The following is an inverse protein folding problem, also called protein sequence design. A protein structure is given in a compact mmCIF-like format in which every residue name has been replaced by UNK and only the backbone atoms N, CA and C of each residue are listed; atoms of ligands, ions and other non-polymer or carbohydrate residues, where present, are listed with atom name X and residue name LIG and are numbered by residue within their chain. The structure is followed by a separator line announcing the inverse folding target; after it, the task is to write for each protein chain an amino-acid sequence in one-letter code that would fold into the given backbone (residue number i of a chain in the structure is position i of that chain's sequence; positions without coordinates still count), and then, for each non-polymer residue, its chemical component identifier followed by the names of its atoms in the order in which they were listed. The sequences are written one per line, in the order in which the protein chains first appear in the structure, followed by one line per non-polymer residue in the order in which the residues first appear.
data_IF_136196117043
#
_entry.id   IF_136196117043
#
_cell.length_a   1.000
_cell.length_b   1.000
_cell.length_c   1.000
_cell.angle_alpha   90.00
_cell.angle_beta   90.00
_cell.angle_gamma   90.00
#
_symmetry.space_group_name_H-M   'P 1'
#
loop_
_entity.id
_entity.type
_entity.pdbx_description
1 polymer ?
#
# COMPACT_ATOMS: atom_id res chain seq x y z
N UNK A 1 -11.33 12.72 -8.25
CA UNK A 1 -12.16 11.30 -8.09
C UNK A 1 -10.90 10.35 -8.15
N UNK A 2 -11.19 9.35 -7.11
CA UNK A 2 -9.68 8.33 -6.86
C UNK A 2 -9.86 7.51 -7.53
N UNK A 3 -10.76 6.91 -8.12
CA UNK A 3 -10.74 6.17 -9.26
C UNK A 3 -11.74 6.34 -10.16
N UNK A 4 -11.71 5.70 -11.47
CA UNK A 4 -12.44 5.19 -12.48
C UNK A 4 -13.78 4.88 -12.29
N UNK A 5 -14.09 4.27 -11.16
CA UNK A 5 -15.60 3.77 -10.91
C UNK A 5 -16.04 4.61 -9.99
N UNK A 6 -15.30 5.68 -9.05
CA UNK A 6 -15.73 6.88 -8.46
C UNK A 6 -16.34 7.92 -9.56
N UNK A 7 -15.22 7.88 -10.62
CA UNK A 7 -15.89 8.68 -11.45
C UNK A 7 -16.72 9.14 -12.23
N UNK A 8 -17.31 7.13 -12.57
CA UNK A 8 -17.82 7.10 -12.94
C UNK A 8 -19.37 7.04 -12.45
N UNK A 9 -19.69 7.20 -10.92
CA UNK A 9 -20.82 7.10 -10.59
C UNK A 9 -20.92 8.75 -10.49
N UNK A 10 -20.07 9.32 -10.24
CA UNK A 10 -20.14 10.99 -10.52
C UNK A 10 -20.47 11.22 -11.68
N UNK A 11 -20.38 11.13 -13.09
CA UNK A 11 -20.90 11.01 -14.07
C UNK A 11 -22.45 10.88 -14.46
N UNK A 12 -22.54 9.36 -13.55
CA UNK A 12 -24.14 8.88 -13.83
C UNK A 12 -25.21 9.54 -12.94
N UNK A 13 -24.83 10.73 -11.92
CA UNK A 13 -25.38 11.90 -11.34
C UNK A 13 -24.98 13.28 -12.07
N UNK A 14 -24.86 12.92 -12.91
CA UNK A 14 -24.73 14.26 -14.17
C UNK A 14 -23.24 15.28 -13.81
N UNK A 15 -22.82 14.93 -12.81
CA UNK A 15 -21.25 16.07 -13.19
C UNK A 15 -21.07 15.92 -14.29
N UNK A 16 -20.38 16.96 -14.64
CA UNK A 16 -19.53 17.33 -15.95
C UNK A 16 -18.11 17.91 -15.73
N UNK A 17 -17.25 17.30 -16.18
CA UNK A 17 -15.52 17.67 -15.89
C UNK A 17 -15.12 16.85 -14.88
N UNK A 18 -15.29 15.72 -14.83
CA UNK A 18 -14.86 14.33 -14.04
C UNK A 18 -13.46 14.30 -14.36
N UNK A 19 -12.56 14.23 -13.37
CA UNK A 19 -11.17 13.93 -13.68
C UNK A 19 -10.80 13.14 -12.66
N UNK A 20 -9.33 11.75 -13.05
CA UNK A 20 -9.57 10.99 -11.78
C UNK A 20 -7.85 11.15 -11.09
N UNK A 21 -8.08 11.52 -10.13
CA UNK A 21 -6.85 11.53 -9.36
C UNK A 21 -6.65 11.41 -8.06
N UNK A 22 -5.88 9.91 -7.82
CA UNK A 22 -5.75 9.35 -6.85
C UNK A 22 -4.44 10.07 -5.47
N UNK A 23 -4.00 10.92 -5.97
CA UNK A 23 -2.58 11.38 -5.87
C UNK A 23 -3.27 12.87 -4.61
N UNK A 24 -2.37 13.64 -4.07
CA UNK A 24 -0.58 13.68 -4.83
C UNK A 24 0.39 12.76 -4.34
N UNK A 25 0.94 12.22 -4.70
CA UNK A 25 1.97 11.09 -4.58
C UNK A 25 3.10 12.20 -3.76
N UNK A 26 3.64 11.55 -2.62
CA UNK A 26 4.84 12.35 -1.30
C UNK A 26 6.01 12.77 -2.23
N UNK A 27 6.71 13.26 -1.60
CA UNK A 27 7.97 13.74 -2.44
C UNK A 27 9.46 12.82 -1.60
N UNK A 28 9.81 12.22 -2.59
CA UNK A 28 11.05 11.33 -1.81
C UNK A 28 11.92 11.85 -1.35
N UNK A 29 12.60 11.98 0.04
CA UNK A 29 13.84 12.63 -0.18
C UNK A 29 14.55 11.69 0.07
N UNK A 30 16.34 12.34 -0.23
CA UNK A 30 17.31 11.79 -0.15
C UNK A 30 17.71 10.49 1.27
N UNK A 31 17.82 8.91 0.35
CA UNK A 31 17.46 8.17 1.41
C UNK A 31 18.94 7.75 1.87
N UNK A 32 19.27 7.05 3.50
CA UNK A 32 20.30 6.45 3.53
C UNK A 32 21.23 5.34 2.95
N UNK A 33 22.54 5.77 2.74
CA UNK A 33 23.01 5.34 1.68
C UNK A 33 23.46 3.50 1.87
N UNK A 34 22.67 3.39 3.18
CA UNK A 34 22.80 1.85 4.13
C UNK A 34 21.54 1.88 4.58
N UNK A 35 20.55 1.28 4.26
CA UNK A 35 19.65 0.67 4.82
C UNK A 35 20.06 -0.98 5.82
N UNK A 36 20.35 -1.28 7.08
CA UNK A 36 20.79 -2.65 7.41
C UNK A 36 19.41 -3.47 6.66
N UNK A 37 19.89 -4.86 6.80
CA UNK A 37 19.04 -5.86 6.97
C UNK A 37 17.62 -5.49 7.17
N UNK A 38 16.81 -5.14 6.65
CA UNK A 38 15.02 -4.83 6.55
C UNK A 38 14.36 -6.37 6.55
N UNK A 39 13.78 -6.22 7.86
CA UNK A 39 13.38 -8.48 7.77
C UNK A 39 11.73 -7.70 8.53
N UNK A 40 11.17 -6.87 8.33
CA UNK A 40 10.01 -6.08 9.00
C UNK A 40 8.79 -6.42 7.73
N UNK A 41 7.58 -7.04 8.13
CA UNK A 41 6.18 -6.48 7.58
C UNK A 41 5.71 -5.12 8.43
N UNK A 42 4.97 -4.27 7.72
CA UNK A 42 4.55 -2.96 8.23
C UNK A 42 2.90 -2.81 7.53
N UNK A 43 2.01 -2.62 8.65
CA UNK A 43 0.79 -2.07 8.22
C UNK A 43 0.53 -1.13 8.79
N UNK A 44 0.16 0.11 8.65
CA UNK A 44 -0.06 1.40 8.74
C UNK A 44 -1.65 2.16 8.65
N UNK A 45 -1.93 2.28 9.41
CA UNK A 45 -3.77 2.70 9.36
C UNK A 45 -4.36 2.85 10.29
N UNK A 46 -5.44 2.94 10.83
CA UNK A 46 -6.45 3.47 11.68
C UNK A 46 -7.27 1.85 12.27
N UNK A 47 -7.60 2.04 14.04
CA UNK A 47 -8.30 1.04 14.32
C UNK A 47 -10.22 0.55 12.87
N UNK A 48 -10.47 1.69 12.44
CA UNK A 48 -11.53 1.45 11.36
C UNK A 48 -11.45 0.68 10.36
N UNK A 49 -9.79 0.58 9.91
CA UNK A 49 -9.05 -0.37 8.58
C UNK A 49 -8.59 -1.86 9.19
N UNK A 50 -8.19 -1.65 10.48
CA UNK A 50 -7.26 -2.76 11.59
C UNK A 50 -7.79 -4.15 11.28
N UNK A 51 -9.39 -4.05 10.96
CA UNK A 51 -10.32 -5.21 10.66
C UNK A 51 -9.98 -6.67 9.28
N UNK A 52 -8.89 -5.95 8.34
CA UNK A 52 -8.72 -6.17 7.13
C UNK A 52 -7.66 -6.97 7.60
N UNK A 53 -7.03 -6.34 8.42
CA UNK A 53 -5.37 -7.01 8.92
C UNK A 53 -5.80 -8.65 9.64
N UNK A 54 -6.55 -7.93 10.64
CA UNK A 54 -7.13 -9.78 11.45
C UNK A 54 -7.80 -10.62 10.52
N UNK A 55 -8.47 -10.36 9.59
CA UNK A 55 -8.51 -11.66 8.72
C UNK A 55 -8.27 -11.86 7.63
N UNK A 56 -8.02 -11.28 6.95
CA UNK A 56 -6.31 -11.37 5.74
C UNK A 56 -4.98 -11.69 6.39
N UNK A 57 -4.66 -10.96 6.93
CA UNK A 57 -3.34 -11.15 6.89
C UNK A 57 -2.58 -11.90 8.20
N UNK A 58 -3.55 -11.72 9.55
CA UNK A 58 -2.76 -13.06 10.39
C UNK A 58 -2.65 -14.10 10.44
N UNK A 59 -3.83 -14.76 9.38
CA UNK A 59 -3.91 -16.15 9.61
C UNK A 59 -2.70 -16.40 8.14
N UNK A 60 -2.40 -15.58 7.35
CA UNK A 60 -1.38 -15.45 6.45
C UNK A 60 0.34 -15.74 7.12
N UNK A 61 0.27 -15.11 8.40
CA UNK A 61 1.76 -14.76 8.93
C UNK A 61 1.91 -16.72 9.50
N UNK A 62 1.09 -17.39 9.67
CA UNK A 62 1.21 -18.62 10.23
C UNK A 62 1.50 -19.64 9.36
N UNK A 63 1.38 -19.55 7.99
CA UNK A 63 1.83 -19.90 6.99
C UNK A 63 2.50 -19.44 6.48
N UNK A 64 3.11 -18.08 6.73
CA UNK A 64 4.74 -17.86 6.07
C UNK A 64 5.90 -18.87 6.66
N UNK A 65 6.51 -19.28 5.73
CA UNK A 65 7.85 -19.85 5.77
C UNK A 65 8.67 -19.17 6.72
N UNK A 66 8.99 -17.77 6.23
CA UNK A 66 10.05 -17.16 7.04
C UNK A 66 9.77 -17.03 8.02
N UNK A 67 10.23 -17.57 9.24
CA UNK A 67 10.01 -17.53 10.60
C UNK A 67 10.16 -16.24 11.36
N UNK A 68 11.27 -15.07 10.16
CA UNK A 68 11.76 -13.93 11.25
C UNK A 68 11.13 -12.69 10.85
N UNK A 69 10.23 -12.76 9.82
CA UNK A 69 9.42 -12.34 9.76
C UNK A 69 8.13 -11.03 10.59
N UNK A 70 8.47 -10.00 11.01
CA UNK A 70 7.48 -10.11 12.48
C UNK A 70 6.70 -9.06 11.45
N UNK A 71 5.24 -8.43 11.98
CA UNK A 71 4.33 -7.69 11.33
C UNK A 71 4.24 -6.40 12.59
N UNK A 72 4.57 -4.81 12.17
CA UNK A 72 4.17 -3.81 13.07
C UNK A 72 3.07 -3.44 12.29
N UNK A 73 2.12 -3.35 13.46
CA UNK A 73 0.99 -2.50 13.17
C UNK A 73 0.71 -1.45 13.75
N UNK A 74 0.92 -0.32 12.86
CA UNK A 74 0.80 1.23 13.20
C UNK A 74 -0.32 1.41 13.17
N UNK A 75 -0.64 2.27 14.44
CA UNK A 75 -1.82 3.03 14.45
C UNK A 75 -3.41 2.35 14.84
N UNK A 76 -3.23 1.01 15.54
CA UNK A 76 -4.19 0.21 16.04
C UNK A 76 -4.25 -0.25 16.77
N UNK A 77 -5.08 -0.79 18.05
CA UNK A 77 -4.83 -1.80 19.08
C UNK A 77 -4.76 -3.33 18.32
N UNK A 78 -3.52 -4.15 19.09
CA UNK A 78 -3.44 -5.21 18.29
C UNK A 78 -4.48 -6.70 19.32
N UNK A 79 -5.53 -6.95 19.28
CA UNK A 79 -6.06 -7.85 19.52
C UNK A 79 -5.20 -9.13 19.25
N UNK A 80 -4.17 -9.69 19.32
CA UNK A 80 -3.59 -11.00 19.22
C UNK A 80 -2.30 -11.19 19.90
N UNK A 81 -2.89 -11.51 20.85
CA UNK A 81 -1.65 -12.68 22.09
C UNK A 81 -0.74 -13.33 22.32
N UNK A 82 -0.57 -13.55 21.28
CA UNK A 82 0.78 -14.24 20.52
C UNK A 82 1.05 -13.81 19.43
N UNK A 83 2.20 -14.19 19.05
CA UNK A 83 3.45 -14.50 17.70
C UNK A 83 4.07 -12.97 16.91
N UNK A 84 4.50 -12.89 15.67
CA UNK A 84 5.07 -12.25 15.20
C UNK A 84 4.64 -11.00 14.91
N UNK A 85 3.80 -10.50 15.90
CA UNK A 85 3.21 -8.74 15.51
C UNK A 85 2.86 -8.23 16.81
N UNK A 86 3.67 -6.58 16.23
CA UNK A 86 3.63 -5.72 17.08
C UNK A 86 2.98 -4.66 17.12
N UNK A 87 2.55 -4.45 18.11
CA UNK A 87 1.67 -2.88 18.47
C UNK A 87 2.48 -1.85 18.64
N UNK A 88 1.89 -0.82 17.51
CA UNK A 88 2.89 0.49 17.81
C UNK A 88 2.10 1.74 17.82
N UNK A 89 2.17 2.40 18.67
CA UNK A 89 1.35 3.48 18.85
C UNK A 89 1.86 4.96 17.45
N UNK A 90 0.83 5.12 17.06
CA UNK A 90 0.75 6.17 15.87
C UNK A 90 1.64 7.66 16.01
N UNK A 91 2.86 7.88 15.86
CA UNK A 91 3.33 9.13 15.80
C UNK A 91 4.28 9.25 14.60
N UNK A 92 4.32 10.23 13.58
CA UNK A 92 4.92 10.10 12.73
C UNK A 92 6.47 9.61 12.56
N UNK A 93 6.83 10.04 13.42
CA UNK A 93 8.39 8.96 14.03
C UNK A 93 8.40 7.59 13.86
N UNK A 94 7.23 7.27 14.56
CA UNK A 94 6.79 5.77 15.04
C UNK A 94 7.05 5.32 13.59
N UNK A 95 6.15 5.85 12.89
CA UNK A 95 5.43 5.37 11.38
C UNK A 95 6.74 4.98 10.47
N UNK A 96 7.70 6.31 10.41
CA UNK A 96 8.66 6.07 9.68
C UNK A 96 9.42 5.54 9.80
N UNK A 97 9.51 5.22 10.98
CA UNK A 97 11.00 4.22 11.46
C UNK A 97 10.28 2.60 11.55
N UNK A 98 9.50 2.37 11.52
CA UNK A 98 8.42 0.73 11.10
C UNK A 98 8.59 1.09 9.48
N UNK A 99 8.38 1.98 8.67
CA UNK A 99 8.27 2.01 7.68
C UNK A 99 10.03 1.72 6.82
N UNK A 100 10.86 2.49 7.64
CA UNK A 100 12.52 1.99 7.31
C UNK A 100 13.01 0.72 7.51
N UNK A 101 12.59 0.33 8.56
CA UNK A 101 12.70 -1.09 9.36
C UNK A 101 12.07 -2.55 8.11
N UNK A 102 10.79 -2.19 7.07
CA UNK A 102 10.15 -3.01 6.61
C UNK A 102 10.18 -3.08 5.55
N UNK A 103 10.75 -4.54 5.19
CA UNK A 103 10.78 -4.72 3.37
C UNK A 103 9.27 -4.38 2.95
N UNK A 104 8.34 -5.23 3.00
CA UNK A 104 7.27 -5.27 2.81
C UNK A 104 5.93 -4.49 3.61
N UNK A 105 5.13 -4.08 3.06
CA UNK A 105 3.74 -2.57 2.94
C UNK A 105 2.81 -3.73 3.16
N UNK A 106 2.05 -4.03 4.02
CA UNK A 106 0.82 -4.55 3.60
C UNK A 106 -0.43 -3.23 3.14
N UNK A 107 -1.29 -3.92 2.35
CA UNK A 107 -2.37 -3.33 2.17
C UNK A 107 -3.72 -3.74 2.24
N UNK A 108 -3.98 -4.94 2.95
CA UNK A 108 -5.45 -5.71 3.18
C UNK A 108 -6.63 -4.55 2.87
N UNK A 109 -7.74 -5.01 2.06
CA UNK A 109 -8.53 -4.59 1.61
C UNK A 109 -9.47 -5.58 1.04
N UNK A 110 -10.48 -5.73 1.78
CA UNK A 110 -11.68 -6.81 1.48
C UNK A 110 -12.55 -5.98 0.18
N UNK A 111 -12.85 -7.11 -0.71
CA UNK A 111 -13.35 -6.45 -1.74
C UNK A 111 -14.83 -6.54 -1.71
N UNK A 112 -15.12 -5.27 -1.67
CA UNK A 112 -16.79 -4.71 -1.50
C UNK A 112 -17.06 -3.48 -2.24
N UNK A 113 -18.13 -3.78 -2.69
CA UNK A 113 -18.54 -1.79 -3.27
C UNK A 113 -18.15 -0.11 -2.57
N UNK A 114 -18.08 -0.22 -1.48
CA UNK A 114 -16.93 0.44 -1.14
C UNK A 114 -15.73 0.54 -0.93
N UNK A 115 -15.35 -0.38 -0.67
CA UNK A 115 -13.77 -0.65 -0.77
C UNK A 115 -13.36 -0.17 -2.57
N UNK A 116 -13.72 -0.96 -3.49
CA UNK A 116 -13.48 -0.32 -5.00
C UNK A 116 -13.66 1.03 -5.34
N UNK A 117 -13.71 1.88 -4.49
CA UNK A 117 -13.93 2.98 -4.83
C UNK A 117 -12.76 4.13 -4.00
N UNK A 118 -12.05 3.41 -3.12
CA UNK A 118 -10.85 3.66 -2.66
C UNK A 118 -10.06 4.54 -3.37
N UNK A 119 -8.69 5.49 -2.42
CA UNK A 119 -8.02 5.45 -3.08
C UNK A 119 -6.20 4.88 -3.03
N UNK A 120 -6.62 3.95 -2.08
CA UNK A 120 -5.12 3.11 -1.70
C UNK A 120 -4.13 4.00 -1.42
N UNK A 121 -4.25 5.31 -0.66
CA UNK A 121 -3.04 6.53 -0.48
C UNK A 121 -1.67 5.97 0.42
N UNK A 122 -2.28 4.55 1.03
CA UNK A 122 -0.97 3.97 2.00
C UNK A 122 0.32 3.96 1.30
N UNK A 123 -0.25 2.87 -0.30
CA UNK A 123 1.06 2.37 -1.30
C UNK A 123 1.66 3.27 -1.74
N UNK A 124 1.30 4.72 -1.74
CA UNK A 124 2.88 5.42 -1.69
C UNK A 124 3.41 5.72 -0.85
N UNK A 125 3.06 5.47 0.50
CA UNK A 125 3.95 6.06 2.00
C UNK A 125 4.84 4.18 1.73
N UNK A 126 4.58 3.68 1.82
CA UNK A 126 5.05 2.50 1.19
C UNK A 126 6.21 2.73 0.34
N UNK A 127 5.29 2.67 -0.86
CA UNK A 127 6.47 3.19 -2.39
C UNK A 127 7.76 4.30 -2.00
N UNK A 128 7.19 5.06 -1.56
CA UNK A 128 8.54 6.73 -0.88
C UNK A 128 9.52 5.81 0.30
N UNK A 129 9.44 4.47 0.53
CA UNK A 129 10.18 3.92 1.41
C UNK A 129 10.85 2.84 1.24
N UNK A 130 10.74 3.16 -0.16
CA UNK A 130 11.28 1.67 -1.05
C UNK A 130 10.55 0.19 -0.34
N UNK A 131 9.14 -0.06 0.70
CA UNK A 131 8.75 -1.06 0.68
C UNK A 131 7.64 -1.71 -0.57
N UNK A 132 7.87 -2.79 -0.28
CA UNK A 132 7.36 -3.37 -1.10
C UNK A 132 5.79 -3.65 -0.98
N UNK A 133 4.65 -2.28 -1.39
CA UNK A 133 3.42 -2.70 -1.26
C UNK A 133 2.87 -4.87 -1.61
N UNK A 134 2.47 -5.14 -0.81
CA UNK A 134 0.93 -6.17 -1.19
C UNK A 134 -0.31 -5.83 -0.94
N UNK A 135 -0.71 -6.16 -1.82
CA UNK A 135 -2.26 -5.74 -2.26
C UNK A 135 -2.91 -6.24 -2.87
N UNK A 136 -4.71 -6.36 -2.66
CA UNK A 136 -5.69 -7.12 -3.11
C UNK A 136 -5.68 -6.82 -4.78
N UNK A 137 -6.26 -7.46 -5.82
CA UNK A 137 -6.25 -6.85 -7.11
C UNK A 137 -7.73 -6.41 -6.92
N UNK A 138 -7.58 -4.97 -7.16
CA UNK A 138 -8.95 -3.79 -6.86
C UNK A 138 -8.99 -2.62 -7.81
N UNK A 139 -10.31 -2.43 -8.82
CA UNK A 139 -9.93 -1.12 -9.69
C UNK A 139 -9.06 -0.23 -9.08
N UNK A 140 -9.17 0.19 -7.90
CA UNK A 140 -8.34 1.52 -7.51
C UNK A 140 -7.01 1.02 -7.30
N UNK A 141 -6.13 -0.02 -6.96
CA UNK A 141 -5.35 -0.33 -7.25
C UNK A 141 -4.66 -0.30 -8.56
N UNK A 142 -5.43 -0.90 -9.40
CA UNK A 142 -5.15 -0.82 -10.74
C UNK A 142 -5.38 0.84 -11.55
N UNK A 143 -6.23 1.46 -11.28
CA UNK A 143 -6.02 2.89 -11.11
C UNK A 143 -4.68 3.74 -11.00
N UNK A 144 -4.25 3.63 -8.99
CA UNK A 144 -3.54 3.64 -9.06
C UNK A 144 -1.54 3.63 -9.50
N UNK A 145 -2.12 2.14 -9.44
CA UNK A 145 -0.54 1.58 -9.86
C UNK A 145 -0.14 1.47 -11.65
N UNK A 146 -1.36 1.33 -11.88
CA UNK A 146 -1.50 0.68 -13.94
C UNK A 146 -0.42 0.06 -14.80
N UNK A 147 0.02 -0.09 -15.31
CA UNK A 147 1.35 -0.45 -16.05
C UNK A 147 2.89 -0.98 -14.93
N UNK A 148 2.46 -0.31 -14.20
CA UNK A 148 3.88 -0.28 -13.48
C UNK A 148 3.19 -1.44 -12.20
N UNK A 149 2.34 -1.75 -11.69
CA UNK A 149 1.63 -2.70 -10.74
C UNK A 149 2.53 -3.68 -10.36
N UNK A 150 2.81 -4.77 -11.40
CA UNK A 150 3.69 -6.05 -11.40
C UNK A 150 4.52 -5.71 -10.75
N UNK A 151 5.67 -4.59 -11.49
CA UNK A 151 6.99 -4.60 -11.22
C UNK A 151 7.01 -3.89 -9.96
N UNK A 152 6.09 -2.92 -9.36
CA UNK A 152 6.26 -2.54 -7.97
C UNK A 152 5.97 -3.34 -7.31
N UNK A 153 4.79 -3.74 -6.81
CA UNK A 153 3.93 -4.24 -5.91
C UNK A 153 3.84 -5.84 -5.86
N UNK A 154 3.29 -6.39 -5.12
CA UNK A 154 2.80 -8.01 -4.92
C UNK A 154 1.04 -7.95 -4.86
N UNK A 155 0.64 -8.68 -5.64
CA UNK A 155 -0.36 -8.89 -6.17
C UNK A 155 -1.27 -9.69 -4.96
N UNK A 156 -2.41 -9.94 -4.46
CA UNK A 156 -3.05 -11.07 -3.79
C UNK A 156 -3.91 -11.41 -4.77
N UNK A 157 -4.18 -11.96 -5.02
CA UNK A 157 -5.09 -12.78 -6.01
C UNK A 157 -5.79 -14.17 -5.36
N UNK A 158 -7.36 -13.77 -5.00
CA UNK A 158 -8.21 -14.10 -4.02
C UNK A 158 -8.58 -13.14 -2.29
N UNK A 159 -8.77 -13.96 -1.56
CA UNK A 159 -8.98 -13.82 -0.19
C UNK A 159 -8.92 -14.57 0.62
N UNK A 160 -7.99 -15.81 0.26
CA UNK A 160 -7.72 -16.76 1.26
C UNK A 160 -6.74 -16.49 1.98
N UNK A 161 -6.12 -17.17 3.48
CA UNK A 161 -5.01 -16.82 4.03
C UNK A 161 -3.97 -17.43 3.14
N UNK A 162 -3.67 -18.33 2.53
CA UNK A 162 -2.71 -19.04 1.74
C UNK A 162 -2.53 -17.78 0.73
N UNK A 163 -3.32 -17.39 -0.27
CA UNK A 163 -3.14 -16.12 -1.27
C UNK A 163 -2.14 -15.21 -0.69
N UNK A 164 -2.75 -14.73 0.47
CA UNK A 164 -1.88 -13.22 1.33
C UNK A 164 -0.58 -13.94 1.29
N UNK A 165 -0.44 -15.55 2.14
CA UNK A 165 0.91 -15.56 2.34
C UNK A 165 2.02 -15.90 0.84
N UNK A 166 1.90 -16.65 0.04
CA UNK A 166 1.95 -16.29 -1.16
C UNK A 166 2.37 -15.15 -1.98
N UNK A 167 1.74 -13.69 -1.66
CA UNK A 167 2.04 -12.99 -1.83
C UNK A 167 2.63 -11.97 -1.30
N UNK A 168 2.74 -12.19 0.31
CA UNK A 168 3.96 -11.53 1.29
C UNK A 168 5.16 -12.34 0.43
N UNK A 169 5.18 -13.60 0.59
CA UNK A 169 6.65 -14.77 -0.19
C UNK A 169 7.39 -13.79 -1.27
N UNK A 170 6.37 -14.21 -2.04
CA UNK A 170 7.39 -13.21 -3.43
C UNK A 170 7.55 -11.75 -3.32
N UNK A 171 6.32 -10.77 -2.33
CA UNK A 171 7.04 -9.65 -2.18
C UNK A 171 8.56 -9.71 -1.45
N UNK A 172 8.74 -10.72 -0.18
CA UNK A 172 10.42 -10.81 0.59
C UNK A 172 11.33 -10.91 -0.45
N UNK A 173 11.11 -11.73 -1.41
CA UNK A 173 12.13 -12.07 -2.41
C UNK A 173 12.35 -11.23 -3.43
N UNK A 174 11.18 -10.08 -3.65
CA UNK A 174 11.42 -9.22 -4.45
C UNK A 174 12.46 -8.00 -4.42
N UNK A 175 13.69 -7.71 -5.28
CA UNK A 175 14.50 -6.63 -4.97
C UNK A 175 14.05 -5.28 -5.53
N UNK A 176 14.59 -4.47 -4.64
CA UNK A 176 14.62 -2.81 -4.90
C UNK A 176 15.40 -2.65 -5.71
N UNK A 177 15.51 -2.47 -6.88
CA UNK A 177 16.28 -2.38 -7.84
C UNK A 177 15.97 -1.07 -8.70
N UNK A 178 16.90 -0.47 -9.97
CA UNK A 178 16.73 0.20 -10.81
C UNK A 178 15.65 0.50 -11.54
N UNK A 179 15.17 -0.61 -11.95
CA UNK A 179 13.92 -0.84 -12.40
C UNK A 179 12.67 -1.00 -11.75
N UNK A 180 12.23 -1.40 -10.48
CA UNK A 180 11.13 -0.76 -9.45
C UNK A 180 11.57 0.16 -9.30
N UNK A 181 12.69 1.13 -9.04
CA UNK A 181 12.66 2.45 -8.78
C UNK A 181 12.32 3.20 -9.54
N UNK A 182 12.42 3.04 -11.10
CA UNK A 182 12.49 3.82 -12.47
C UNK A 182 10.81 3.83 -12.23
N UNK A 183 10.22 2.54 -11.88
CA UNK A 183 8.69 2.38 -12.29
C UNK A 183 7.81 3.29 -10.86
N UNK A 184 8.71 2.90 -9.44
CA UNK A 184 7.77 4.05 -8.88
C UNK A 184 7.73 5.56 -9.24
N UNK A 185 8.80 5.87 -9.11
CA UNK A 185 9.46 7.14 -10.40
C UNK A 185 8.42 8.00 -11.20
N UNK A 186 8.12 7.13 -12.20
CA UNK A 186 6.96 7.00 -13.41
C UNK A 186 5.72 7.01 -11.97
N UNK A 187 5.49 6.42 -11.45
CA UNK A 187 3.89 6.43 -10.54
C UNK A 187 3.80 7.97 -10.01
N UNK A 188 4.82 8.50 -9.11
CA UNK A 188 5.32 9.32 -8.57
C UNK A 188 5.06 10.54 -9.55
N UNK A 189 5.44 10.71 -10.51
CA UNK A 189 5.56 11.78 -11.02
C UNK A 189 3.75 11.64 -12.11
N UNK A 190 3.37 10.80 -12.13
CA UNK A 190 2.01 10.35 -12.66
C UNK A 190 0.89 11.31 -11.62
N UNK A 191 1.22 11.36 -10.37
CA UNK A 191 0.19 11.31 -9.52
C UNK A 191 0.81 12.73 -8.59
N UNK A 192 1.31 13.46 -9.35
CA UNK A 192 2.51 14.79 -8.66
C UNK A 192 1.71 16.01 -8.21
N UNK A 193 2.10 16.58 -7.10
CA UNK A 193 1.62 17.90 -6.77
C UNK A 193 1.29 18.46 -7.71
N UNK A 194 2.68 18.57 -8.58
CA UNK A 194 2.76 20.07 -9.60
C UNK A 194 1.72 18.85 -11.17
N UNK A 195 1.35 18.17 -11.36
CA UNK A 195 0.10 17.63 -12.32
C UNK A 195 -1.30 17.81 -11.60
N UNK A 196 -1.43 17.74 -10.29
CA UNK A 196 -3.19 18.22 -9.92
C UNK A 196 -3.18 19.50 -9.67
N UNK A 197 -2.02 20.18 -9.55
CA UNK A 197 -2.07 21.70 -9.91
C UNK A 197 -2.56 22.06 -11.50
N UNK A 198 -2.15 21.78 -12.74
CA UNK A 198 -2.32 21.48 -14.23
C UNK A 198 -4.04 21.52 -13.93
N UNK A 199 -4.62 20.26 -13.43
CA UNK A 199 -6.01 19.96 -13.32
C UNK A 199 -6.54 20.34 -13.28
N UNK A 200 -6.56 21.42 -11.87
CA UNK A 200 -6.83 22.26 -11.28
C UNK A 200 -7.36 23.42 -12.05
N UNK A 201 -6.10 24.10 -12.78
CA UNK A 201 -5.66 25.49 -13.43
C UNK A 201 -6.02 25.53 -14.94
N UNK A 202 -6.26 24.24 -15.34
CA UNK A 202 -6.66 24.36 -16.82
C UNK A 202 -8.38 23.87 -16.96
N UNK A 203 -9.29 23.47 -15.63
CA UNK A 203 -10.62 23.05 -15.32
C UNK A 203 -10.76 24.73 -15.46
#
# INVERSE_FOLDING_TARGET
MTNDLLADDFRALGAQDVEVFPGPAPRVGPKPASRGARTGLVWVGSPSTYESVRTEVYPALDLLTDRAMSLAVVGAAVNRTAGRVREMVWSPEAENSELEAALVGLAPQVDSEWSRRKAFYKVFEYLAHDVIPVVPRLPAVQTLLGEDLDLIASVVDGHSPADWARAIDVAIRRVVDEAWIGARDRVFERWSAPRLAATVLEA
#
